data_IF_180234438646
#
_entry.id   IF_180234438646
#
_cell.length_a   1.000
_cell.length_b   1.000
_cell.length_c   1.000
_cell.angle_alpha   90.00
_cell.angle_beta   90.00
_cell.angle_gamma   90.00
#
_symmetry.space_group_name_H-M   'P 1'
#
loop_
_entity.id
_entity.type
_entity.pdbx_description
1 polymer ?
#
# COMPACT_ATOMS: atom_id res chain seq x y z
N UNK A 1 -24.48 44.71 25.39
CA UNK A 1 -23.34 44.45 26.20
C UNK A 1 -23.72 43.76 27.49
N UNK A 2 -23.56 42.03 26.76
CA UNK A 2 -23.92 40.98 28.00
C UNK A 2 -22.40 40.61 27.06
N UNK A 3 -21.34 40.00 27.83
CA UNK A 3 -20.29 38.92 27.51
C UNK A 3 -20.43 37.78 28.31
N UNK A 4 -20.79 36.81 27.35
CA UNK A 4 -21.12 35.25 27.59
C UNK A 4 -19.32 35.10 27.72
N UNK A 5 -18.77 34.87 28.42
CA UNK A 5 -17.50 33.98 28.38
C UNK A 5 -17.86 32.48 28.68
N UNK A 6 -17.98 31.55 27.93
CA UNK A 6 -17.76 30.34 27.69
C UNK A 6 -16.33 29.53 27.62
N UNK A 7 -15.91 29.02 28.59
CA UNK A 7 -14.95 28.20 28.86
C UNK A 7 -14.14 26.83 27.72
N UNK A 8 -12.91 26.92 27.68
CA UNK A 8 -12.83 26.09 26.89
C UNK A 8 -12.92 24.65 27.25
N UNK A 9 -13.40 23.66 27.54
CA UNK A 9 -13.25 21.92 27.66
C UNK A 9 -12.08 21.57 27.51
N UNK A 10 -11.10 21.63 28.13
CA UNK A 10 -9.72 20.52 27.70
C UNK A 10 -10.35 19.26 27.77
N UNK A 11 -10.51 18.61 26.67
CA UNK A 11 -11.10 17.46 26.66
C UNK A 11 -9.51 16.55 26.25
N UNK A 12 -9.12 15.89 27.27
CA UNK A 12 -8.09 15.17 27.67
C UNK A 12 -8.04 13.88 27.14
N UNK A 13 -6.99 13.63 25.97
CA UNK A 13 -6.99 12.63 25.11
C UNK A 13 -6.02 11.56 25.57
N UNK A 14 -7.16 10.80 26.10
CA UNK A 14 -6.88 9.37 26.61
C UNK A 14 -6.17 8.53 25.39
N UNK A 15 -4.32 8.16 25.04
CA UNK A 15 -3.88 7.79 24.32
C UNK A 15 -3.79 6.31 24.94
N UNK A 16 -4.60 5.67 24.18
CA UNK A 16 -4.62 3.99 24.98
C UNK A 16 -3.95 3.25 24.13
N UNK A 17 -2.60 2.99 24.40
CA UNK A 17 -1.95 2.20 23.36
C UNK A 17 -1.90 0.75 24.23
N UNK A 18 -2.86 0.65 23.00
CA UNK A 18 -3.63 -1.04 23.04
C UNK A 18 -2.09 -1.93 22.15
N UNK A 19 -1.43 -2.54 23.12
CA UNK A 19 -0.46 -3.52 22.48
C UNK A 19 -1.27 -5.21 22.05
N UNK A 20 -1.24 -4.79 20.68
CA UNK A 20 -2.17 -5.93 20.23
C UNK A 20 -1.24 -6.92 20.54
N UNK A 21 -1.09 -8.11 21.36
CA UNK A 21 -0.29 -9.22 20.82
C UNK A 21 -0.44 -10.04 19.60
N UNK A 22 0.71 -9.55 19.15
CA UNK A 22 0.84 -11.09 17.71
C UNK A 22 0.28 -12.11 18.10
N UNK A 23 -0.63 -13.23 17.79
CA UNK A 23 -0.52 -14.40 17.76
C UNK A 23 0.10 -15.26 16.90
N UNK A 24 1.89 -15.71 17.66
CA UNK A 24 2.78 -16.17 17.09
C UNK A 24 2.52 -17.74 16.72
N UNK A 25 1.87 -17.97 15.11
CA UNK A 25 1.94 -19.13 14.37
C UNK A 25 3.01 -19.29 13.70
N UNK A 26 3.19 -20.46 14.41
CA UNK A 26 4.33 -21.53 14.27
C UNK A 26 3.58 -22.73 14.24
N UNK A 27 4.12 -23.44 13.23
CA UNK A 27 4.07 -24.55 12.95
C UNK A 27 4.08 -25.09 11.16
N UNK A 28 5.18 -24.89 10.85
CA UNK A 28 6.28 -26.27 10.33
C UNK A 28 5.52 -27.25 9.11
N UNK A 29 6.15 -27.26 7.77
CA UNK A 29 6.30 -28.15 6.76
C UNK A 29 6.87 -27.31 5.56
N UNK A 30 8.10 -26.74 5.57
CA UNK A 30 8.87 -26.99 4.43
C UNK A 30 10.08 -27.89 4.72
N UNK A 31 10.56 -28.99 4.71
CA UNK A 31 11.73 -29.76 4.76
C UNK A 31 12.59 -28.96 3.12
N UNK A 32 12.80 -27.73 3.39
CA UNK A 32 14.26 -27.33 2.20
C UNK A 32 15.16 -26.55 3.36
N UNK A 33 16.44 -27.16 3.16
CA UNK A 33 17.75 -26.07 3.85
C UNK A 33 17.18 -25.01 4.34
N UNK A 34 17.33 -24.34 5.55
CA UNK A 34 17.55 -23.34 5.62
C UNK A 34 18.73 -22.49 5.32
N UNK A 35 18.00 -21.16 4.46
CA UNK A 35 18.41 -20.46 3.40
C UNK A 35 19.71 -19.96 4.24
N UNK A 36 21.35 -19.69 3.54
CA UNK A 36 22.57 -19.82 4.83
C UNK A 36 22.34 -18.32 5.27
N UNK A 37 21.82 -17.93 6.26
CA UNK A 37 22.08 -16.35 6.57
C UNK A 37 23.22 -16.02 6.92
N UNK A 38 23.46 -14.45 6.13
CA UNK A 38 24.88 -14.05 6.77
C UNK A 38 24.41 -12.50 7.53
N UNK A 39 25.25 -12.57 8.12
CA UNK A 39 25.40 -11.16 9.20
C UNK A 39 25.69 -10.27 8.71
N UNK A 40 24.90 -9.34 8.38
CA UNK A 40 25.12 -7.88 7.94
C UNK A 40 25.24 -6.86 8.91
N UNK A 41 26.44 -6.30 8.68
CA UNK A 41 26.79 -5.47 10.47
C UNK A 41 26.60 -3.80 9.26
N UNK A 42 25.47 -2.93 10.69
CA UNK A 42 25.06 -1.74 10.29
C UNK A 42 26.06 -0.55 10.95
N UNK A 43 27.01 -0.16 10.92
CA UNK A 43 27.75 0.81 11.74
C UNK A 43 27.11 2.46 11.72
N UNK A 44 26.55 2.83 12.75
CA UNK A 44 25.88 4.27 12.70
C UNK A 44 26.20 4.66 14.22
N UNK A 45 25.66 6.15 14.21
CA UNK A 45 26.18 7.26 14.79
C UNK A 45 25.16 6.68 16.24
N UNK A 46 24.50 6.01 16.34
CA UNK A 46 22.79 5.46 17.11
C UNK A 46 24.04 4.14 17.79
N UNK A 47 24.75 3.64 17.32
CA UNK A 47 25.22 2.22 18.12
C UNK A 47 25.36 1.29 16.46
N UNK A 48 26.20 0.03 16.46
CA UNK A 48 26.17 -1.18 15.52
C UNK A 48 25.23 -1.65 15.79
N UNK A 49 24.51 -2.37 14.08
CA UNK A 49 23.42 -3.22 14.48
C UNK A 49 23.71 -4.14 13.64
N UNK A 50 23.05 -5.13 14.06
CA UNK A 50 23.04 -6.25 12.92
C UNK A 50 21.72 -7.27 12.65
N UNK A 51 21.62 -7.52 11.21
CA UNK A 51 20.59 -8.46 11.03
C UNK A 51 20.86 -9.67 10.26
N UNK A 52 20.69 -10.19 10.66
CA UNK A 52 20.26 -11.87 9.72
C UNK A 52 19.95 -11.45 8.37
N UNK A 53 20.24 -11.74 7.00
CA UNK A 53 19.70 -11.72 5.96
C UNK A 53 19.92 -12.60 5.17
N UNK A 54 19.17 -13.39 4.02
CA UNK A 54 19.52 -14.92 3.46
C UNK A 54 20.92 -14.09 2.43
N UNK A 55 21.75 -15.28 2.26
CA UNK A 55 22.46 -14.94 1.44
C UNK A 55 22.14 -14.81 0.10
N UNK A 56 22.50 -13.51 -0.71
CA UNK A 56 21.99 -13.01 -1.53
C UNK A 56 22.52 -14.22 -3.03
N UNK A 57 23.57 -14.25 -2.95
CA UNK A 57 23.96 -15.43 -3.91
C UNK A 57 23.30 -16.97 -3.81
N UNK A 58 22.37 -17.22 -2.65
CA UNK A 58 22.00 -18.20 -2.80
C UNK A 58 20.30 -18.06 -2.85
N UNK A 59 19.91 -17.01 -3.13
CA UNK A 59 18.58 -16.44 -3.19
C UNK A 59 17.71 -16.97 -4.63
N UNK A 60 16.96 -17.92 -4.94
CA UNK A 60 16.11 -18.29 -5.86
C UNK A 60 15.44 -16.81 -6.79
N UNK A 61 16.04 -17.02 -8.01
CA UNK A 61 15.29 -15.56 -8.78
C UNK A 61 14.06 -15.30 -9.02
N UNK A 62 13.23 -16.45 -8.77
CA UNK A 62 11.87 -16.05 -9.58
C UNK A 62 11.12 -16.07 -7.69
N UNK A 63 11.86 -16.15 -6.74
CA UNK A 63 11.49 -16.01 -5.04
C UNK A 63 11.78 -14.50 -5.39
N UNK A 64 13.19 -14.45 -5.38
CA UNK A 64 12.96 -12.91 -5.09
C UNK A 64 12.29 -12.09 -5.99
N UNK A 65 11.48 -12.57 -7.43
CA UNK A 65 11.14 -11.52 -8.36
C UNK A 65 9.62 -11.25 -7.71
N UNK A 66 8.97 -12.37 -7.17
CA UNK A 66 7.81 -12.76 -6.66
C UNK A 66 7.57 -12.05 -5.03
N UNK A 67 8.65 -11.97 -4.57
CA UNK A 67 8.94 -11.22 -3.39
C UNK A 67 9.49 -9.39 -3.77
N UNK A 68 10.03 -9.34 -4.44
CA UNK A 68 9.94 -7.86 -4.91
C UNK A 68 8.39 -7.59 -5.62
N UNK A 69 7.59 -8.25 -6.29
CA UNK A 69 6.33 -7.94 -6.98
C UNK A 69 5.24 -7.44 -5.72
N UNK A 70 5.74 -8.46 -4.06
CA UNK A 70 4.77 -8.23 -2.95
C UNK A 70 5.19 -6.91 -2.58
N UNK A 71 6.38 -6.92 -2.22
CA UNK A 71 6.53 -5.49 -1.70
C UNK A 71 6.00 -4.35 -2.52
N UNK A 72 6.14 -4.53 -3.55
CA UNK A 72 5.75 -2.96 -4.50
C UNK A 72 4.29 -2.86 -4.35
N UNK A 73 3.12 -4.26 -4.29
CA UNK A 73 2.26 -3.91 -4.35
C UNK A 73 1.64 -3.52 -2.60
N UNK A 74 2.60 -4.41 -1.55
CA UNK A 74 2.29 -3.52 -0.24
C UNK A 74 1.93 -2.35 -0.28
N UNK A 75 3.69 -1.42 -0.57
CA UNK A 75 3.40 0.09 -0.62
C UNK A 75 1.95 0.74 -1.35
N UNK A 76 2.20 0.19 -2.95
CA UNK A 76 1.02 0.78 -3.58
C UNK A 76 -0.06 0.44 -2.52
N UNK A 77 -0.79 -0.07 -1.74
CA UNK A 77 -1.53 -0.04 -0.40
C UNK A 77 -1.01 0.68 0.50
N UNK A 78 -0.39 1.18 1.05
CA UNK A 78 0.24 1.73 2.13
C UNK A 78 -0.42 3.29 1.27
N UNK A 79 -0.24 3.61 -0.19
CA UNK A 79 -0.50 4.92 -0.52
C UNK A 79 -2.01 5.15 0.10
N UNK A 80 -2.60 3.52 -0.99
CA UNK A 80 -4.06 4.16 -0.78
C UNK A 80 -4.29 4.15 0.52
N UNK A 81 -4.58 3.69 1.72
CA UNK A 81 -4.46 3.60 3.33
C UNK A 81 -3.90 5.01 3.61
N UNK A 82 -3.42 5.58 3.29
CA UNK A 82 -2.57 6.81 4.03
C UNK A 82 -4.22 7.55 3.35
N UNK A 83 -4.41 7.70 1.60
CA UNK A 83 -5.17 8.44 1.21
C UNK A 83 -6.79 8.23 2.05
N UNK A 84 -7.30 7.08 2.33
CA UNK A 84 -8.03 6.15 3.11
C UNK A 84 -8.82 6.86 4.49
N UNK A 85 -7.23 6.92 5.60
CA UNK A 85 -7.36 7.64 6.70
C UNK A 85 -7.45 9.18 6.23
N UNK A 86 -6.64 9.75 5.65
CA UNK A 86 -7.03 11.52 5.60
C UNK A 86 -8.05 11.93 5.07
N UNK A 87 -9.06 11.15 4.27
CA UNK A 87 -10.14 11.84 3.04
C UNK A 87 -11.36 11.02 3.93
N UNK A 88 -11.29 9.79 4.35
CA UNK A 88 -12.38 9.28 5.25
C UNK A 88 -12.78 9.44 6.71
N UNK A 89 -11.22 9.19 7.34
CA UNK A 89 -11.07 9.01 8.67
C UNK A 89 -10.57 10.20 9.36
N UNK A 90 -11.04 11.28 8.75
CA UNK A 90 -10.08 12.78 8.90
C UNK A 90 -8.67 13.22 10.01
N UNK A 91 -8.31 11.78 9.57
CA UNK A 91 -6.26 11.99 10.06
C UNK A 91 -6.05 13.39 9.44
N UNK A 92 -5.08 13.97 10.39
CA UNK A 92 -4.50 15.18 9.88
C UNK A 92 -3.97 15.38 9.53
N UNK A 93 -3.74 15.35 7.95
CA UNK A 93 -2.85 15.25 6.90
C UNK A 93 -3.40 16.68 6.15
N UNK A 94 -2.40 17.21 5.73
CA UNK A 94 -2.79 18.94 5.20
C UNK A 94 -2.95 18.18 3.53
N UNK A 95 -3.73 19.46 2.86
CA UNK A 95 -3.42 19.07 1.58
C UNK A 95 -2.72 18.48 0.36
N UNK A 96 -2.02 19.44 1.21
CA UNK A 96 -0.62 19.33 -0.25
C UNK A 96 0.32 17.38 0.32
N UNK A 97 0.41 17.34 1.29
CA UNK A 97 0.76 15.93 1.55
C UNK A 97 -0.33 14.96 1.21
N UNK A 98 -1.63 15.23 1.21
CA UNK A 98 -3.05 14.03 0.27
C UNK A 98 -2.36 14.10 -1.11
N UNK A 99 -2.39 15.97 -2.00
CA UNK A 99 -1.91 15.78 -3.18
C UNK A 99 -0.66 14.25 -2.91
N UNK A 100 0.16 14.70 -2.54
CA UNK A 100 1.78 14.12 -3.11
C UNK A 100 1.25 12.16 -2.74
N UNK A 101 0.39 11.98 -1.99
CA UNK A 101 0.59 10.68 -1.66
C UNK A 101 -0.91 10.04 -2.92
N UNK A 102 -1.28 10.88 -3.57
CA UNK A 102 -2.02 10.47 -4.60
C UNK A 102 -1.23 10.40 -5.75
N UNK A 103 -0.52 11.55 -6.42
CA UNK A 103 0.72 11.09 -7.19
C UNK A 103 1.50 10.22 -6.75
N UNK A 104 1.95 9.34 -5.45
CA UNK A 104 2.83 8.51 -5.26
C UNK A 104 1.59 7.01 -5.60
N UNK A 105 0.76 7.23 -5.43
CA UNK A 105 -0.45 6.20 -5.90
C UNK A 105 -0.27 5.89 -6.98
N UNK A 106 -0.50 7.20 -8.11
CA UNK A 106 -0.32 6.89 -9.66
C UNK A 106 1.04 6.32 -10.12
N UNK A 107 1.82 6.98 -9.30
CA UNK A 107 3.58 6.81 -10.10
C UNK A 107 3.81 5.61 -9.95
N UNK A 108 3.66 5.06 -8.64
CA UNK A 108 3.75 3.19 -8.12
C UNK A 108 2.63 2.33 -9.03
N UNK A 109 1.71 2.68 -9.40
CA UNK A 109 0.41 2.20 -10.29
C UNK A 109 0.86 2.33 -11.65
N UNK A 110 1.58 2.97 -12.46
CA UNK A 110 1.95 2.76 -13.47
C UNK A 110 3.01 1.91 -13.69
N UNK A 111 4.00 1.55 -12.66
CA UNK A 111 4.91 0.73 -12.69
C UNK A 111 4.42 -1.04 -12.65
N UNK A 112 3.12 -1.30 -12.64
CA UNK A 112 2.26 -2.61 -12.08
C UNK A 112 2.40 -3.67 -13.08
N UNK A 113 2.38 -2.73 -14.45
CA UNK A 113 2.64 -4.18 -15.82
C UNK A 113 3.70 -4.49 -15.57
N UNK A 114 4.99 -3.55 -15.72
CA UNK A 114 6.25 -4.38 -15.61
C UNK A 114 6.73 -5.26 -14.22
N UNK A 115 5.59 -5.32 -13.47
CA UNK A 115 6.33 -5.76 -12.54
C UNK A 115 5.73 -7.58 -12.50
N UNK A 116 4.76 -7.80 -13.86
CA UNK A 116 3.96 -8.88 -14.30
C UNK A 116 4.53 -9.46 -15.47
N UNK A 117 6.20 -9.00 -15.74
CA UNK A 117 6.96 -8.99 -17.23
C UNK A 117 7.34 -10.70 -17.04
N UNK A 118 7.05 -11.18 -16.32
CA UNK A 118 8.29 -12.21 -16.01
C UNK A 118 7.02 -13.34 -15.43
N UNK A 119 6.61 -14.16 -15.88
CA UNK A 119 6.04 -15.18 -15.86
C UNK A 119 6.18 -16.29 -13.82
N UNK A 120 5.62 -16.18 -12.94
CA UNK A 120 5.78 -16.31 -11.91
C UNK A 120 4.22 -16.66 -10.62
N UNK A 121 3.60 -17.91 -11.54
CA UNK A 121 2.01 -17.54 -10.82
C UNK A 121 2.71 -18.03 -9.61
N UNK A 122 1.61 -18.25 -8.64
CA UNK A 122 1.88 -18.46 -7.36
C UNK A 122 0.74 -20.04 -7.64
N UNK A 123 1.42 -20.69 -6.23
CA UNK A 123 1.14 -22.77 -6.49
C UNK A 123 -0.29 -22.85 -6.31
N UNK A 124 -0.63 -23.67 -6.66
CA UNK A 124 -2.30 -24.34 -6.13
C UNK A 124 -2.82 -23.70 -4.91
N UNK A 125 -2.01 -23.82 -3.76
CA UNK A 125 -2.87 -24.09 -2.43
C UNK A 125 -1.95 -22.91 -2.18
N UNK A 126 -1.56 -21.58 -2.77
CA UNK A 126 -0.71 -20.15 -2.02
C UNK A 126 -1.55 -19.07 -2.54
N UNK A 127 -1.70 -18.07 -1.44
CA UNK A 127 -1.92 -16.85 -1.96
C UNK A 127 -1.28 -15.83 -2.99
N UNK A 128 -1.70 -15.36 -3.60
CA UNK A 128 -0.63 -14.82 -4.53
C UNK A 128 -1.43 -14.43 -6.36
N UNK A 129 -0.36 -14.52 -7.19
CA UNK A 129 -0.87 -14.20 -9.18
C UNK A 129 -0.78 -15.40 -9.15
N UNK A 130 -1.79 -15.47 -9.84
CA UNK A 130 -3.25 -16.45 -10.65
C UNK A 130 -2.39 -16.89 -12.38
N UNK A 131 -1.64 -17.99 -12.62
CA UNK A 131 -1.65 -18.21 -13.83
C UNK A 131 -2.24 -16.97 -15.07
N UNK A 132 -3.47 -16.94 -14.82
CA UNK A 132 -4.46 -16.07 -15.55
C UNK A 132 -4.05 -15.07 -16.13
N UNK A 133 -2.94 -14.52 -15.19
CA UNK A 133 -2.52 -13.35 -15.50
C UNK A 133 -1.89 -12.96 -16.71
N UNK A 134 -1.26 -14.22 -16.92
CA UNK A 134 -0.29 -14.17 -18.41
C UNK A 134 -1.05 -14.96 -19.47
N UNK A 135 -1.95 -16.00 -19.42
CA UNK A 135 -2.48 -16.55 -20.02
C UNK A 135 -4.18 -15.47 -20.45
N UNK A 136 -4.07 -14.29 -20.02
CA UNK A 136 -5.52 -13.41 -20.16
C UNK A 136 -4.99 -12.15 -19.71
N UNK A 137 -3.95 -11.67 -20.53
CA UNK A 137 -2.96 -10.50 -20.58
C UNK A 137 -3.81 -9.13 -21.24
N UNK A 138 -4.72 -9.47 -21.96
CA UNK A 138 -5.33 -8.11 -22.40
C UNK A 138 -6.56 -7.79 -21.42
N UNK A 139 -6.77 -8.54 -21.20
CA UNK A 139 -7.89 -8.90 -20.06
C UNK A 139 -7.26 -8.01 -18.35
N UNK A 140 -6.35 -8.43 -18.44
CA UNK A 140 -5.56 -7.98 -16.73
C UNK A 140 -5.27 -6.39 -17.23
N UNK A 141 -4.56 -6.41 -18.68
CA UNK A 141 -4.42 -4.76 -19.10
C UNK A 141 -4.93 -3.32 -19.07
N UNK A 142 -6.76 -4.45 -19.41
CA UNK A 142 -7.56 -3.59 -19.34
C UNK A 142 -7.72 -3.10 -17.86
N UNK A 143 -7.76 -4.23 -16.77
CA UNK A 143 -7.64 -3.32 -15.25
C UNK A 143 -6.67 -2.86 -15.05
N UNK A 144 -5.34 -2.73 -15.40
CA UNK A 144 -3.95 -1.40 -15.30
C UNK A 144 -4.87 -0.04 -15.67
N UNK A 145 -5.32 -0.57 -16.92
CA UNK A 145 -5.28 0.91 -17.41
C UNK A 145 -6.86 1.63 -17.01
N UNK A 146 -7.93 0.35 -16.24
CA UNK A 146 -8.92 1.52 -15.87
C UNK A 146 -8.19 1.87 -13.87
N UNK A 147 -7.32 0.89 -13.54
CA UNK A 147 -6.65 1.61 -12.57
C UNK A 147 -5.92 3.31 -12.90
N UNK A 148 -5.13 2.93 -14.11
CA UNK A 148 -4.51 4.39 -14.09
C UNK A 148 -5.28 5.72 -14.55
N UNK A 149 -6.69 5.09 -15.27
CA UNK A 149 -7.54 6.52 -15.38
C UNK A 149 -7.83 6.78 -14.01
N UNK A 150 -8.68 5.96 -13.03
CA UNK A 150 -8.98 6.56 -11.40
C UNK A 150 -7.96 7.02 -10.85
N UNK A 151 -7.07 6.34 -10.83
CA UNK A 151 -6.05 7.38 -10.21
C UNK A 151 -5.56 8.56 -10.59
N UNK A 152 -5.34 8.96 -11.74
CA UNK A 152 -5.59 10.35 -12.60
C UNK A 152 -7.09 10.99 -12.28
N UNK A 153 -7.89 10.61 -12.07
CA UNK A 153 -9.30 11.11 -12.10
C UNK A 153 -9.11 11.32 -10.65
N UNK A 154 -8.50 10.39 -9.39
CA UNK A 154 -8.26 11.08 -8.04
C UNK A 154 -7.75 12.34 -7.51
N UNK A 155 -6.21 12.38 -8.50
CA UNK A 155 -5.12 13.03 -8.62
C UNK A 155 -5.98 14.63 -8.88
N UNK A 156 -6.61 14.91 -9.91
CA UNK A 156 -7.32 16.07 -10.49
C UNK A 156 -9.06 16.25 -9.38
N UNK A 157 -9.28 15.65 -8.83
CA UNK A 157 -9.87 15.97 -7.36
C UNK A 157 -9.52 16.30 -6.58
N UNK A 158 -8.11 16.20 -6.09
CA UNK A 158 -7.69 16.20 -4.60
C UNK A 158 -6.67 18.39 -4.85
N UNK A 159 -7.27 19.09 -4.74
CA UNK A 159 -6.84 20.10 -4.72
C UNK A 159 -4.92 20.46 -4.33
N UNK A 160 -3.81 20.96 -5.04
CA UNK A 160 -2.95 21.52 -5.01
C UNK A 160 -1.87 21.83 -4.39
N UNK A 161 -3.13 23.16 -3.59
CA UNK A 161 -2.59 23.85 -2.07
C UNK A 161 -3.79 23.95 -1.67
N UNK A 162 -4.02 24.38 -0.49
CA UNK A 162 -5.24 25.19 0.21
C UNK A 162 -5.98 26.24 -0.10
N UNK A 163 -4.89 26.84 -0.98
CA UNK A 163 -5.52 27.99 -1.80
C UNK A 163 -6.79 27.49 -2.82
N UNK A 164 -6.81 26.44 -3.52
CA UNK A 164 -7.42 25.46 -4.45
C UNK A 164 -8.75 24.73 -3.95
N UNK A 165 -8.58 24.45 -2.56
CA UNK A 165 -10.02 24.13 -1.59
C UNK A 165 -10.77 24.42 -1.82
N UNK A 166 -11.98 24.42 -2.27
CA UNK A 166 -13.33 24.37 -1.83
C UNK A 166 -14.16 23.75 -0.95
N UNK A 167 -15.35 24.13 -0.32
CA UNK A 167 -16.11 23.34 0.59
C UNK A 167 -16.21 21.84 0.19
N UNK A 168 -16.38 21.49 -0.96
CA UNK A 168 -16.66 19.82 -1.23
C UNK A 168 -15.74 19.25 -1.86
N UNK A 169 -14.03 19.65 -1.89
CA UNK A 169 -13.31 18.91 -2.38
C UNK A 169 -13.33 17.29 -2.08
N UNK A 170 -13.44 17.21 -0.32
CA UNK A 170 -12.88 16.34 0.25
C UNK A 170 -14.23 15.12 -0.20
N UNK A 171 -15.36 15.25 -0.04
CA UNK A 171 -16.41 14.37 -0.41
C UNK A 171 -16.05 14.16 -1.50
N UNK A 172 -15.70 14.80 -2.60
CA UNK A 172 -15.58 14.64 -4.39
C UNK A 172 -14.32 13.84 -4.24
N UNK A 173 -13.21 13.97 -3.82
CA UNK A 173 -11.93 13.30 -3.60
C UNK A 173 -12.29 11.74 -2.93
N UNK A 174 -12.97 11.71 -1.86
CA UNK A 174 -13.41 10.56 -1.15
C UNK A 174 -14.21 9.62 -2.14
N UNK A 175 -14.78 10.40 -3.26
CA UNK A 175 -15.93 9.23 -4.03
C UNK A 175 -14.38 8.97 -4.83
N UNK A 176 -14.25 9.56 -6.14
CA UNK A 176 -13.79 9.23 -6.50
C UNK A 176 -12.09 8.12 -5.90
N UNK A 177 -12.25 8.20 -4.89
CA UNK A 177 -11.04 7.30 -3.91
C UNK A 177 -11.99 5.53 -3.62
N UNK A 178 -13.15 5.78 -3.51
CA UNK A 178 -14.35 4.79 -3.69
C UNK A 178 -13.58 4.03 -5.40
N UNK A 179 -13.91 4.71 -6.08
CA UNK A 179 -13.16 3.98 -7.73
C UNK A 179 -11.81 3.63 -7.99
N UNK A 180 -11.20 4.09 -7.46
CA UNK A 180 -9.56 3.29 -7.21
C UNK A 180 -10.01 1.98 -6.62
N UNK A 181 -10.34 2.01 -5.51
CA UNK A 181 -10.66 1.00 -4.58
C UNK A 181 -11.50 -0.18 -5.09
N UNK A 182 -12.49 0.32 -6.05
CA UNK A 182 -13.05 -0.86 -6.82
C UNK A 182 -11.91 -1.46 -8.03
N UNK A 183 -11.29 -0.68 -8.55
CA UNK A 183 -10.37 -1.32 -9.36
C UNK A 183 -9.28 -2.39 -8.73
N UNK A 184 -9.08 -1.76 -7.40
CA UNK A 184 -8.26 -2.96 -6.84
C UNK A 184 -8.82 -4.21 -6.24
N UNK A 185 -10.22 -3.73 -5.98
CA UNK A 185 -10.90 -5.15 -5.56
C UNK A 185 -11.20 -5.88 -6.90
N UNK A 186 -11.48 -5.46 -8.28
CA UNK A 186 -11.60 -5.81 -9.36
C UNK A 186 -10.98 -6.78 -9.49
N UNK A 187 -9.88 -6.22 -9.74
CA UNK A 187 -8.59 -6.65 -10.33
C UNK A 187 -7.82 -8.08 -9.19
N UNK A 188 -8.31 -8.11 -8.37
CA UNK A 188 -7.94 -9.07 -7.16
C UNK A 188 -8.86 -10.32 -7.48
N UNK A 189 -9.86 -9.70 -7.56
CA UNK A 189 -10.73 -10.80 -7.59
C UNK A 189 -10.92 -11.75 -9.22
N UNK A 190 -10.42 -11.44 -9.71
CA UNK A 190 -9.70 -11.89 -11.41
C UNK A 190 -8.69 -12.75 -11.17
N UNK A 191 -7.40 -12.06 -10.47
CA UNK A 191 -6.48 -12.51 -10.99
C UNK A 191 -5.57 -12.62 -9.58
N UNK A 192 -5.61 -12.56 -8.46
CA UNK A 192 -5.41 -13.18 -7.40
C UNK A 192 -6.32 -14.16 -6.39
N UNK A 193 -5.57 -15.09 -6.03
CA UNK A 193 -5.66 -16.00 -4.98
C UNK A 193 -5.31 -14.89 -3.45
N UNK A 194 -6.62 -15.34 -2.81
CA UNK A 194 -6.95 -14.74 -1.19
C UNK A 194 -5.89 -15.79 -0.05
#
# INVERSE_FOLDING_TARGET
MTTARRTPLVQQVAVLILCVATPALLADGHSGSDPEEVELRMPGPWGDYSEAMEDPDAVDADAAYVGHRRHRMQLLSGYYRSLEMALRYDAPVDPETIARLAEGLERHGQDIPALFDRETPTGEDEPGALARIWEEQEHFQEHMNNFAARTRDLQRAIPQSPAEADDDWEPRATEVLNGVRHQCLACHDTFRRR
#
